data_IF_189756671480
#
_entry.id   IF_189756671480
#
_cell.length_a   1.000
_cell.length_b   1.000
_cell.length_c   1.000
_cell.angle_alpha   90.00
_cell.angle_beta   90.00
_cell.angle_gamma   90.00
#
_symmetry.space_group_name_H-M   'P 1'
#
loop_
_entity.id
_entity.type
_entity.pdbx_description
1 polymer ?
#
# COMPACT_ATOMS: atom_id res chain seq x y z
N UNK A 1 -19.32 12.70 -0.09
CA UNK A 1 -17.57 12.60 0.10
C UNK A 1 -17.22 11.20 1.06
N UNK A 2 -16.76 10.71 0.52
CA UNK A 2 -16.10 9.02 1.23
C UNK A 2 -15.35 9.73 1.91
N UNK A 3 -15.64 9.39 3.64
CA UNK A 3 -14.44 9.29 4.45
C UNK A 3 -13.31 8.67 3.98
N UNK A 4 -12.27 10.14 4.16
CA UNK A 4 -10.68 9.03 3.55
C UNK A 4 -9.99 9.50 5.15
N UNK A 5 -9.75 8.43 5.49
CA UNK A 5 -8.81 8.45 7.27
C UNK A 5 -7.57 9.50 7.15
N UNK A 6 -6.96 10.06 8.10
CA UNK A 6 -5.96 10.90 8.73
C UNK A 6 -4.95 9.88 7.92
N UNK A 7 -3.82 11.10 7.38
CA UNK A 7 -2.76 10.88 6.37
C UNK A 7 -1.46 9.96 7.52
N UNK A 8 -1.90 10.10 8.81
CA UNK A 8 -0.76 9.67 9.62
C UNK A 8 -1.11 7.82 9.28
N UNK A 9 -2.87 7.61 9.64
CA UNK A 9 -3.71 6.30 9.55
C UNK A 9 -2.57 5.52 8.06
N UNK A 10 -3.25 6.44 7.24
CA UNK A 10 -2.93 5.74 5.82
C UNK A 10 -1.51 5.55 5.48
N UNK A 11 -0.35 6.19 5.83
CA UNK A 11 0.94 6.39 5.90
C UNK A 11 1.08 4.96 6.72
N UNK A 12 0.87 4.99 8.07
CA UNK A 12 0.87 3.45 8.68
C UNK A 12 0.39 2.36 7.99
N UNK A 13 -0.90 2.49 7.55
CA UNK A 13 -0.94 1.11 6.89
C UNK A 13 -0.32 0.59 5.52
N UNK A 14 0.15 2.17 4.72
CA UNK A 14 0.63 1.87 3.38
C UNK A 14 2.38 1.16 3.92
N UNK A 15 2.80 1.83 5.13
CA UNK A 15 4.51 1.11 5.04
C UNK A 15 4.12 -0.20 5.77
N UNK A 16 2.90 -0.56 6.91
CA UNK A 16 2.68 -2.43 6.74
C UNK A 16 2.51 -3.05 5.31
N UNK A 17 1.76 -2.49 4.60
CA UNK A 17 1.34 -2.72 3.20
C UNK A 17 2.90 -3.32 2.56
N UNK A 18 3.32 -2.45 2.24
CA UNK A 18 4.65 -2.32 1.66
C UNK A 18 5.39 -3.19 2.35
N UNK A 19 6.22 -3.70 4.05
CA UNK A 19 6.57 -3.95 4.30
C UNK A 19 6.50 -5.34 4.28
N UNK A 20 5.23 -5.79 3.85
CA UNK A 20 4.37 -7.18 3.41
C UNK A 20 4.76 -7.54 2.56
N UNK A 21 5.02 -6.93 1.07
CA UNK A 21 5.91 -7.14 0.24
C UNK A 21 7.22 -8.29 0.19
N UNK A 22 8.03 -7.96 1.33
CA UNK A 22 9.72 -8.88 2.00
C UNK A 22 8.76 -9.33 3.27
N UNK A 23 8.45 -8.88 4.01
CA UNK A 23 8.46 -9.84 5.53
C UNK A 23 7.25 -10.11 6.15
N UNK A 24 7.45 -11.84 6.38
CA UNK A 24 6.48 -12.81 6.64
C UNK A 24 5.63 -11.80 8.06
N UNK A 25 6.77 -11.23 8.97
CA UNK A 25 5.72 -10.90 10.04
C UNK A 25 4.66 -10.11 9.88
N UNK A 26 5.44 -9.08 8.82
CA UNK A 26 4.41 -7.61 8.16
C UNK A 26 3.40 -8.46 7.43
N UNK A 27 3.36 -9.84 6.76
CA UNK A 27 2.47 -10.68 5.89
C UNK A 27 1.42 -10.76 7.28
N UNK A 28 1.78 -11.50 8.25
CA UNK A 28 0.71 -11.95 9.28
C UNK A 28 -0.21 -10.80 10.25
N UNK A 29 0.62 -9.73 10.49
CA UNK A 29 -0.21 -8.61 10.67
C UNK A 29 -1.17 -7.64 9.61
N UNK A 30 -0.73 -7.75 8.85
CA UNK A 30 -1.60 -7.47 7.41
C UNK A 30 -2.84 -8.23 7.47
N UNK A 31 -2.64 -9.31 7.63
CA UNK A 31 -3.61 -10.60 7.81
C UNK A 31 -4.50 -10.78 8.75
N UNK A 32 -3.93 -10.40 10.29
CA UNK A 32 -4.59 -10.01 11.04
C UNK A 32 -5.22 -8.98 10.99
N UNK A 33 -4.64 -7.49 10.45
CA UNK A 33 -5.61 -6.47 10.33
C UNK A 33 -6.96 -6.61 9.25
N UNK A 34 -6.69 -7.85 8.32
CA UNK A 34 -7.86 -7.75 7.17
C UNK A 34 -9.36 -8.54 7.62
N UNK A 35 -9.07 -8.99 8.82
CA UNK A 35 -10.14 -10.01 9.73
C UNK A 35 -11.09 -9.57 10.43
N UNK A 36 -12.51 -10.25 10.29
CA UNK A 36 -13.84 -9.38 11.29
C UNK A 36 -13.02 -8.99 12.61
N UNK A 37 -12.50 -9.72 13.01
CA UNK A 37 -12.15 -9.42 14.37
C UNK A 37 -10.91 -9.35 15.17
N UNK A 38 -9.75 -8.36 15.07
CA UNK A 38 -9.04 -8.74 16.05
C UNK A 38 -9.35 -6.57 16.65
N UNK A 39 -8.85 -6.69 17.78
CA UNK A 39 -8.55 -5.56 18.39
C UNK A 39 -8.26 -4.22 17.46
N UNK A 40 -8.56 -3.07 17.78
CA UNK A 40 -8.04 -2.23 17.04
C UNK A 40 -6.26 -1.98 16.98
N UNK A 41 -5.40 -2.09 15.89
CA UNK A 41 -4.35 -2.22 15.93
C UNK A 41 -3.30 -1.23 17.01
N UNK A 42 -2.67 -1.75 17.85
CA UNK A 42 -2.36 -0.60 18.89
C UNK A 42 -1.77 0.87 18.23
N UNK A 43 -1.00 0.58 17.21
CA UNK A 43 -0.69 2.36 16.30
C UNK A 43 -2.44 3.54 15.97
N UNK A 44 -3.68 2.28 16.10
CA UNK A 44 -4.39 3.04 16.12
C UNK A 44 -5.50 3.77 17.00
N UNK A 45 -5.12 5.20 17.65
CA UNK A 45 -5.86 6.00 18.73
C UNK A 45 -7.59 6.06 18.23
N UNK A 46 -8.38 5.87 19.65
CA UNK A 46 -9.64 6.47 19.76
C UNK A 46 -10.36 6.94 19.17
N UNK A 47 -9.51 8.11 18.38
CA UNK A 47 -10.37 9.01 17.24
C UNK A 47 -9.87 8.63 16.24
N UNK A 48 -9.22 7.51 16.13
CA UNK A 48 -9.00 6.71 14.58
C UNK A 48 -9.62 5.41 14.49
N UNK A 49 -10.77 4.99 15.49
CA UNK A 49 -11.40 4.41 15.45
C UNK A 49 -12.59 4.49 14.81
N UNK A 50 -12.94 5.09 14.20
CA UNK A 50 -14.27 5.54 13.12
C UNK A 50 -13.34 5.24 11.61
N UNK A 51 -12.40 5.04 11.54
CA UNK A 51 -12.18 4.28 10.25
C UNK A 51 -11.40 3.04 10.15
N UNK A 52 -11.03 2.32 11.27
CA UNK A 52 -11.08 0.97 11.16
C UNK A 52 -11.58 -0.30 10.12
N UNK A 53 -12.98 0.14 9.51
CA UNK A 53 -13.42 -0.69 8.28
C UNK A 53 -12.83 -0.73 7.07
N UNK A 54 -12.58 1.33 7.14
CA UNK A 54 -11.65 1.39 5.62
C UNK A 54 -10.27 0.55 5.74
N UNK A 55 -9.40 0.81 6.90
CA UNK A 55 -8.43 0.23 7.19
C UNK A 55 -8.49 -1.54 6.70
N UNK A 56 -9.36 -1.90 7.37
CA UNK A 56 -9.73 -3.59 7.50
C UNK A 56 -10.19 -3.62 5.69
N UNK A 57 -10.93 -3.04 4.96
CA UNK A 57 -11.10 -3.09 3.33
C UNK A 57 -9.94 -3.21 2.76
N UNK A 58 -9.33 -1.87 3.28
CA UNK A 58 -7.64 -1.65 2.13
C UNK A 58 -6.95 -3.11 2.49
N UNK A 59 -6.47 -3.39 3.74
CA UNK A 59 -5.76 -4.22 4.37
C UNK A 59 -6.22 -6.12 3.03
N UNK A 60 -7.14 -5.81 3.24
CA UNK A 60 -8.17 -7.05 2.52
C UNK A 60 -8.22 -7.00 1.01
N UNK A 61 -7.79 -6.17 0.58
CA UNK A 61 -7.17 -5.79 -1.06
C UNK A 61 -6.09 -6.04 -1.14
N UNK A 62 -4.78 -5.54 0.36
CA UNK A 62 -3.79 -6.18 0.25
C UNK A 62 -3.50 -7.66 0.20
N UNK A 63 -4.09 -8.01 1.19
CA UNK A 63 -4.01 -9.87 1.68
C UNK A 63 -4.41 -10.21 0.01
N UNK A 64 -5.15 -9.96 -0.68
CA UNK A 64 -5.30 -10.65 -1.21
C UNK A 64 -4.78 -10.37 -2.95
N UNK A 65 -4.24 -9.35 -2.91
CA UNK A 65 -3.21 -9.29 -4.24
C UNK A 65 -1.73 -9.72 -3.87
N UNK A 66 -1.74 -9.80 -2.61
CA UNK A 66 -0.34 -10.44 -2.28
C UNK A 66 -0.11 -11.77 -2.00
N UNK A 67 -1.67 -12.86 -2.32
CA UNK A 67 -1.51 -13.95 -1.79
C UNK A 67 -0.89 -14.67 -3.52
N UNK A 68 -0.91 -14.33 -4.36
CA UNK A 68 -0.42 -14.75 -5.38
C UNK A 68 1.61 -15.02 -5.55
N UNK A 69 1.81 -13.88 -4.61
CA UNK A 69 3.18 -13.74 -4.33
C UNK A 69 4.03 -14.45 -3.16
N UNK A 70 4.95 -15.20 -3.83
CA UNK A 70 5.70 -15.51 -2.51
C UNK A 70 6.37 -14.89 -1.09
N UNK A 71 6.10 -14.96 0.15
CA UNK A 71 6.43 -14.41 1.63
C UNK A 71 7.73 -15.05 1.22
N UNK A 72 8.66 -13.00 1.42
CA UNK A 72 10.32 -13.31 1.43
C UNK A 72 11.05 -13.12 -0.12
N UNK A 73 10.07 -12.94 -1.10
CA UNK A 73 10.49 -12.74 -2.02
C UNK A 73 10.96 -11.36 -2.05
N UNK A 74 12.15 -10.93 -1.96
CA UNK A 74 12.90 -9.40 -1.99
C UNK A 74 12.91 -9.30 -3.08
N UNK A 75 12.58 -7.67 -2.70
CA UNK A 75 13.04 -6.58 -3.84
C UNK A 75 14.42 -6.09 -3.97
N UNK A 76 14.87 -7.52 -5.20
CA UNK A 76 16.19 -7.01 -5.84
C UNK A 76 16.44 -6.28 -7.05
N UNK A 77 15.65 -5.88 -7.64
CA UNK A 77 15.51 -5.25 -9.19
C UNK A 77 14.28 -4.60 -9.72
N UNK A 78 14.61 -3.20 -10.40
CA UNK A 78 13.39 -2.23 -11.00
C UNK A 78 12.56 -3.31 -10.80
N UNK A 79 12.63 -4.36 -12.10
CA UNK A 79 11.46 -5.33 -12.57
C UNK A 79 10.86 -5.86 -11.30
N UNK A 80 11.06 -5.87 -10.27
CA UNK A 80 10.51 -6.57 -9.10
C UNK A 80 9.49 -5.25 -8.19
N UNK A 81 10.15 -4.16 -8.04
CA UNK A 81 9.28 -3.06 -8.11
C UNK A 81 8.01 -2.40 -8.93
N UNK A 82 8.47 -3.32 -10.09
CA UNK A 82 7.12 -2.38 -11.17
C UNK A 82 6.52 -3.34 -11.36
N UNK A 83 6.36 -5.02 -11.29
CA UNK A 83 6.04 -6.07 -10.67
C UNK A 83 4.80 -6.15 -9.38
N UNK A 84 5.39 -5.76 -8.32
CA UNK A 84 4.88 -5.36 -6.81
C UNK A 84 3.89 -4.03 -7.01
N UNK A 85 4.05 -3.04 -8.36
CA UNK A 85 3.88 -1.84 -8.15
C UNK A 85 2.73 -2.31 -9.05
N UNK A 86 2.29 -2.99 -10.08
CA UNK A 86 1.20 -3.38 -10.99
C UNK A 86 0.40 -4.46 -10.19
N UNK A 87 1.04 -5.16 -9.09
CA UNK A 87 -0.02 -6.05 -8.29
C UNK A 87 -1.13 -5.24 -7.57
N UNK A 88 -0.63 -4.08 -6.87
CA UNK A 88 -0.79 -3.48 -5.87
C UNK A 88 -1.80 -2.22 -6.74
N UNK A 89 -1.44 -1.96 -7.79
CA UNK A 89 -2.35 -1.16 -8.60
C UNK A 89 -3.75 -1.75 -8.66
N UNK A 90 -3.38 -3.14 -10.01
CA UNK A 90 -4.54 -3.78 -9.95
C UNK A 90 -5.66 -4.33 -8.71
N UNK A 91 -5.39 -3.93 -7.37
CA UNK A 91 -5.82 -4.44 -6.59
C UNK A 91 -6.24 -2.72 -5.57
N UNK A 92 -6.20 -1.21 -6.91
CA UNK A 92 -7.11 -0.69 -6.70
C UNK A 92 -6.25 0.30 -5.05
N UNK A 93 -4.69 -0.04 -4.84
CA UNK A 93 -3.97 0.47 -3.88
C UNK A 93 -2.98 1.54 -4.41
N UNK A 94 -3.50 2.23 -5.11
CA UNK A 94 -3.20 3.47 -5.47
C UNK A 94 -1.55 4.54 -4.89
N UNK A 95 -2.73 4.79 -3.23
CA UNK A 95 -1.73 5.44 -2.66
C UNK A 95 -0.89 4.56 -2.30
N UNK A 96 -0.60 3.03 -2.15
CA UNK A 96 0.41 2.34 -1.85
C UNK A 96 1.63 2.08 -3.17
N UNK A 97 0.99 2.16 -4.53
CA UNK A 97 1.88 2.24 -5.60
C UNK A 97 2.54 3.62 -5.65
N UNK A 98 2.01 5.01 -5.11
CA UNK A 98 3.07 6.36 -4.77
C UNK A 98 3.87 5.88 -4.26
N UNK A 99 3.57 5.58 -2.82
CA UNK A 99 4.79 5.64 -1.74
C UNK A 99 5.75 3.95 -1.95
N UNK A 100 5.07 3.28 -2.65
CA UNK A 100 6.39 2.27 -3.22
C UNK A 100 7.66 2.87 -4.40
N UNK A 101 6.72 3.68 -5.08
CA UNK A 101 7.17 4.34 -6.41
C UNK A 101 8.14 5.58 -5.95
N UNK A 102 8.10 6.18 -5.22
CA UNK A 102 8.63 7.34 -4.67
C UNK A 102 10.05 7.13 -4.06
N UNK A 103 9.79 6.09 -2.99
CA UNK A 103 11.32 5.71 -2.89
C UNK A 103 12.55 5.43 -4.11
N UNK A 104 12.41 4.75 -5.03
CA UNK A 104 12.68 4.59 -6.45
C UNK A 104 12.70 5.53 -7.13
N UNK A 105 12.32 6.80 -7.21
CA UNK A 105 11.99 7.43 -7.89
C UNK A 105 13.36 8.77 -7.02
N UNK A 106 13.22 8.91 -5.98
CA UNK A 106 14.38 9.55 -4.93
C UNK A 106 15.50 9.47 -5.49
N UNK A 107 16.09 8.41 -5.99
CA UNK A 107 17.39 8.04 -6.30
C UNK A 107 17.57 7.79 -7.61
N UNK A 108 16.39 7.61 -8.57
CA UNK A 108 16.54 7.52 -10.07
C UNK A 108 17.02 8.90 -10.71
N UNK A 109 17.35 8.92 -11.80
CA UNK A 109 18.20 9.69 -12.84
C UNK A 109 17.56 9.80 -13.93
N UNK A 110 17.72 10.73 -15.38
CA UNK A 110 17.40 10.50 -16.35
C UNK A 110 15.82 10.22 -16.67
N UNK A 111 15.92 9.30 -17.69
CA UNK A 111 15.06 8.83 -18.17
C UNK A 111 14.25 8.22 -16.86
N UNK A 112 14.85 7.08 -16.21
CA UNK A 112 14.33 6.00 -15.41
C UNK A 112 13.40 7.40 -14.37
N UNK A 113 13.98 8.37 -13.97
CA UNK A 113 13.34 8.72 -13.35
C UNK A 113 11.82 9.56 -13.62
N UNK A 114 12.18 10.04 -15.02
CA UNK A 114 10.61 10.79 -15.40
C UNK A 114 9.83 9.46 -15.97
N UNK A 115 10.24 8.60 -16.59
CA UNK A 115 9.26 6.98 -16.05
C UNK A 115 8.92 7.17 -14.63
N UNK A 116 9.68 6.51 -13.78
CA UNK A 116 9.23 6.82 -12.38
C UNK A 116 7.51 7.64 -12.22
N UNK A 117 8.26 9.34 -12.13
CA UNK A 117 7.38 10.64 -12.77
C UNK A 117 6.07 10.15 -13.00
N UNK A 118 5.93 9.66 -14.27
CA UNK A 118 4.85 9.67 -14.78
C UNK A 118 3.67 8.50 -14.06
N UNK A 119 4.35 7.21 -13.93
CA UNK A 119 3.77 6.02 -12.68
C UNK A 119 3.37 6.64 -11.70
N UNK A 120 3.83 7.52 -10.89
CA UNK A 120 3.70 8.18 -9.98
C UNK A 120 2.36 8.80 -9.59
N UNK A 121 2.42 9.99 -11.25
CA UNK A 121 1.10 10.63 -11.35
C UNK A 121 0.13 9.74 -11.96
N UNK A 122 0.09 8.77 -12.33
CA UNK A 122 -1.11 7.99 -12.87
C UNK A 122 -1.40 7.61 -11.41
N UNK A 123 -0.45 6.73 -10.83
CA UNK A 123 -1.43 6.39 -9.18
C UNK A 123 -2.02 7.47 -8.69
N UNK A 124 -1.49 8.97 -8.63
CA UNK A 124 -2.18 10.18 -7.62
C UNK A 124 -3.72 10.37 -8.72
N UNK A 125 -3.87 10.07 -10.05
CA UNK A 125 -4.75 10.79 -10.88
C UNK A 125 -5.80 9.71 -10.51
N UNK A 126 -5.98 7.87 -10.38
CA UNK A 126 -6.54 6.89 -9.88
C UNK A 126 -7.05 7.41 -8.00
N UNK A 127 -6.13 7.57 -7.26
CA UNK A 127 -5.91 8.19 -6.12
C UNK A 127 -7.51 8.92 -5.64
N UNK A 128 -7.91 10.06 -6.35
CA UNK A 128 -8.10 11.69 -6.61
C UNK A 128 -9.96 10.63 -7.16
N UNK A 129 -9.62 10.45 -8.25
CA UNK A 129 -10.60 9.61 -8.79
C UNK A 129 -11.41 8.50 -7.61
N UNK A 130 -10.72 7.72 -6.95
CA UNK A 130 -11.37 7.25 -6.12
C UNK A 130 -11.76 7.53 -4.87
N UNK A 131 -11.49 8.73 -4.34
CA UNK A 131 -12.03 9.52 -3.24
C UNK A 131 -13.16 10.77 -3.42
N UNK A 132 -13.44 10.71 -4.98
CA UNK A 132 -14.67 11.45 -5.19
C UNK A 132 -14.07 12.99 -5.41
#
# INVERSE_FOLDING_TARGET
MIPTAPLRVRNRLAELILASLADAGARDELAALSRADPGAPAWLVDDDLAYRHLLRERARSACTALASRPPGASIRSRADVLDAAATLFDAYLFFEVHELLEGFWRDARGDDREALQGLIQVAVGYQHLANG
#
